data_IF_560189338970
#
_entry.id   IF_560189338970
#
_cell.length_a   1.000
_cell.length_b   1.000
_cell.length_c   1.000
_cell.angle_alpha   90.00
_cell.angle_beta   90.00
_cell.angle_gamma   90.00
#
_symmetry.space_group_name_H-M   'P 1'
#
loop_
_entity.id
_entity.type
_entity.pdbx_description
1 polymer ?
#
# COMPACT_ATOMS: atom_id res chain seq x y z
N UNK A 1 9.89 -13.76 -9.37
CA UNK A 1 9.33 -12.38 -8.48
C UNK A 1 9.60 -11.43 -9.82
N UNK A 2 8.44 -11.13 -10.37
CA UNK A 2 8.42 -10.36 -11.64
C UNK A 2 8.26 -8.92 -11.63
N UNK A 3 9.70 -8.87 -11.56
CA UNK A 3 9.98 -7.11 -11.24
C UNK A 3 9.48 -6.75 -12.49
N UNK A 4 9.28 -7.12 -13.92
CA UNK A 4 8.20 -6.55 -14.90
C UNK A 4 6.77 -6.41 -14.33
N UNK A 5 6.24 -7.15 -13.61
CA UNK A 5 4.55 -6.30 -13.09
C UNK A 5 4.63 -5.24 -11.88
N UNK A 6 5.43 -5.60 -11.06
CA UNK A 6 6.01 -4.25 -10.32
C UNK A 6 6.33 -3.25 -11.14
N UNK A 7 7.10 -3.17 -11.88
CA UNK A 7 7.79 -2.07 -12.56
C UNK A 7 6.11 -1.40 -13.88
N UNK A 8 5.45 -2.48 -14.41
CA UNK A 8 4.12 -1.93 -15.19
C UNK A 8 3.23 -1.84 -14.06
N UNK A 9 3.07 -2.06 -12.98
CA UNK A 9 2.42 -1.83 -11.60
C UNK A 9 3.19 0.03 -11.53
N UNK A 10 3.93 0.30 -11.37
CA UNK A 10 4.49 1.65 -11.20
C UNK A 10 4.32 2.64 -12.14
N UNK A 11 4.35 2.02 -13.62
CA UNK A 11 4.14 3.15 -15.09
C UNK A 11 2.66 3.38 -14.55
N UNK A 12 1.67 2.23 -14.44
CA UNK A 12 -0.24 2.28 -14.45
C UNK A 12 -0.27 3.55 -13.42
N UNK A 13 0.39 3.67 -11.89
CA UNK A 13 -0.41 4.19 -10.92
C UNK A 13 0.72 5.63 -11.37
N UNK A 14 1.27 6.01 -12.22
CA UNK A 14 2.53 7.06 -12.31
C UNK A 14 1.26 7.74 -13.93
N UNK A 15 0.73 7.02 -14.44
CA UNK A 15 -0.13 7.43 -15.38
C UNK A 15 -1.49 8.33 -14.84
N UNK A 16 -1.88 7.28 -13.82
CA UNK A 16 -3.18 7.25 -13.03
C UNK A 16 -3.31 8.71 -12.32
N UNK A 17 -1.85 9.24 -11.62
CA UNK A 17 -1.35 10.71 -10.81
C UNK A 17 -1.78 11.33 -12.06
N UNK A 18 -0.91 11.23 -12.88
CA UNK A 18 -0.94 12.31 -14.07
C UNK A 18 -2.40 12.73 -14.78
N UNK A 19 -2.99 11.60 -14.91
CA UNK A 19 -4.23 11.97 -15.44
C UNK A 19 -5.70 12.23 -14.92
N UNK A 20 -5.16 12.05 -13.18
CA UNK A 20 -6.05 12.35 -11.97
C UNK A 20 -5.62 14.17 -11.99
N UNK A 21 -4.48 14.73 -12.13
CA UNK A 21 -3.97 15.88 -12.23
C UNK A 21 -4.09 16.57 -13.00
N UNK A 22 -4.39 16.25 -14.48
CA UNK A 22 -4.77 16.70 -15.41
C UNK A 22 -6.20 17.02 -15.01
N UNK A 23 -7.04 16.12 -14.64
CA UNK A 23 -8.54 16.22 -14.90
C UNK A 23 -8.77 17.38 -13.81
N UNK A 24 -8.07 17.09 -12.32
CA UNK A 24 -8.30 18.08 -11.41
C UNK A 24 -8.05 19.61 -11.88
N UNK A 25 -7.13 20.03 -13.04
CA UNK A 25 -6.80 21.38 -13.22
C UNK A 25 -8.32 21.89 -14.52
N UNK A 26 -9.06 20.73 -14.76
CA UNK A 26 -10.25 21.07 -15.28
C UNK A 26 -11.74 21.03 -14.48
N UNK A 27 -11.53 20.41 -13.42
CA UNK A 27 -12.23 20.24 -12.81
C UNK A 27 -11.82 19.83 -11.04
N UNK A 28 -11.64 20.67 -10.26
CA UNK A 28 -11.15 20.47 -9.42
C UNK A 28 -12.51 20.01 -8.15
N UNK A 29 -13.86 20.20 -8.50
CA UNK A 29 -14.68 19.68 -7.40
C UNK A 29 -15.60 18.49 -7.86
N UNK A 30 -14.52 17.57 -8.77
CA UNK A 30 -14.48 16.02 -8.71
C UNK A 30 -13.90 14.92 -7.33
N UNK A 31 -14.63 14.77 -6.83
CA UNK A 31 -14.85 13.82 -5.32
C UNK A 31 -13.88 12.61 -6.11
N UNK A 32 -14.49 12.06 -6.84
CA UNK A 32 -13.83 11.05 -7.60
C UNK A 32 -12.20 10.81 -7.67
N UNK A 33 -12.13 11.55 -8.68
CA UNK A 33 -10.88 12.43 -9.45
C UNK A 33 -9.64 12.72 -8.63
N UNK A 34 -10.60 13.10 -6.94
CA UNK A 34 -9.45 13.35 -6.37
C UNK A 34 -9.23 12.23 -5.21
N UNK A 35 -10.12 11.31 -5.00
CA UNK A 35 -10.03 9.99 -4.80
C UNK A 35 -9.16 8.95 -5.47
N UNK A 36 -9.02 9.15 -6.77
CA UNK A 36 -7.93 8.43 -7.60
C UNK A 36 -6.81 8.90 -7.20
N UNK A 37 -7.05 10.22 -7.37
CA UNK A 37 -5.63 10.65 -7.54
C UNK A 37 -4.88 10.39 -5.80
N UNK A 38 -5.40 10.67 -4.61
CA UNK A 38 -4.86 10.04 -3.74
C UNK A 38 -4.47 8.61 -3.41
N UNK A 39 -5.18 7.61 -4.05
CA UNK A 39 -4.88 6.13 -3.97
C UNK A 39 -3.83 5.92 -4.97
N UNK A 40 -3.56 6.79 -6.16
CA UNK A 40 -2.44 6.67 -6.82
C UNK A 40 -1.23 6.93 -6.10
N UNK A 41 -0.97 7.71 -5.18
CA UNK A 41 0.02 8.71 -4.35
C UNK A 41 0.63 7.19 -3.61
N UNK A 42 -0.84 6.96 -2.92
CA UNK A 42 -0.50 5.78 -1.58
C UNK A 42 0.15 4.62 -2.45
N UNK A 43 -0.18 4.11 -3.64
CA UNK A 43 0.49 3.33 -4.16
C UNK A 43 1.58 3.33 -4.87
N UNK A 44 2.15 4.53 -5.15
CA UNK A 44 3.58 5.22 -5.37
C UNK A 44 4.50 5.00 -4.47
N UNK A 45 3.99 5.76 -2.98
CA UNK A 45 5.10 6.13 -2.11
C UNK A 45 5.30 4.75 -1.93
N UNK A 46 4.89 3.26 -1.88
CA UNK A 46 5.61 2.01 -1.50
C UNK A 46 7.16 1.72 -2.12
N UNK A 47 7.28 2.79 -3.30
CA UNK A 47 8.20 2.43 -4.21
C UNK A 47 9.51 3.49 -4.40
N UNK A 48 9.29 4.46 -3.10
CA UNK A 48 10.30 5.24 -2.79
C UNK A 48 10.83 5.32 -1.57
N UNK A 49 11.69 6.52 -1.48
CA UNK A 49 12.36 6.54 -0.15
C UNK A 49 11.48 7.07 1.03
N UNK A 50 11.95 6.48 2.04
CA UNK A 50 11.15 6.78 3.61
C UNK A 50 10.18 8.08 3.32
N UNK A 51 11.09 9.26 3.30
CA UNK A 51 11.14 10.30 3.23
C UNK A 51 10.02 11.16 2.48
N UNK A 52 10.82 10.28 1.13
CA UNK A 52 9.04 11.08 -0.14
C UNK A 52 7.75 10.34 0.29
N UNK A 53 8.22 9.22 0.85
CA UNK A 53 6.74 8.19 0.91
C UNK A 53 6.39 8.63 1.64
N UNK A 54 6.38 9.22 2.80
CA UNK A 54 5.76 10.14 3.64
C UNK A 54 5.16 11.39 3.32
N UNK A 55 5.95 11.96 2.09
CA UNK A 55 5.41 13.24 1.70
C UNK A 55 4.15 13.31 0.42
N UNK A 56 4.19 12.09 0.27
CA UNK A 56 3.37 11.68 -0.96
C UNK A 56 1.99 11.10 -0.40
N UNK A 57 2.04 10.17 0.80
CA UNK A 57 0.83 9.92 1.75
C UNK A 57 0.20 11.20 2.43
N UNK A 58 0.83 12.54 2.93
CA UNK A 58 0.37 13.28 3.83
C UNK A 58 -0.44 14.32 1.95
N UNK A 59 0.07 14.03 1.17
CA UNK A 59 -0.27 14.30 -0.49
C UNK A 59 -1.43 13.81 -0.72
N UNK A 60 -1.60 12.54 -0.50
CA UNK A 60 -3.06 11.89 -0.72
C UNK A 60 -4.29 12.06 0.42
N UNK A 61 -3.10 12.09 1.75
CA UNK A 61 -4.68 12.84 2.62
C UNK A 61 -5.29 14.21 2.50
N UNK A 62 -4.48 14.80 2.01
CA UNK A 62 -4.82 16.34 1.28
C UNK A 62 -5.94 16.14 0.03
N UNK A 63 -5.47 15.24 -0.36
CA UNK A 63 -6.74 15.05 -1.67
C UNK A 63 -7.89 13.94 -1.66
N UNK A 64 -7.69 13.60 -0.39
CA UNK A 64 -9.09 12.41 0.21
C UNK A 64 -9.61 13.80 1.12
N UNK A 65 -9.30 14.58 1.66
CA UNK A 65 -9.71 15.33 2.60
C UNK A 65 -10.44 16.72 1.33
N UNK A 66 -9.95 16.56 0.26
CA UNK A 66 -10.74 17.89 -0.47
C UNK A 66 -11.69 16.87 -0.97
N UNK A 67 -11.70 15.34 -1.27
CA UNK A 67 -12.96 15.14 -1.59
C UNK A 67 -13.84 14.72 -0.54
N UNK A 68 -13.45 14.89 0.53
CA UNK A 68 -14.57 14.83 1.39
C UNK A 68 -15.18 16.24 1.87
N UNK A 69 -14.43 17.65 1.61
CA UNK A 69 -15.42 18.65 1.73
C UNK A 69 -16.42 18.80 0.22
N UNK A 70 -16.24 18.00 -0.99
CA UNK A 70 -16.60 18.01 -1.76
C UNK A 70 -18.08 16.71 -1.52
N UNK A 71 -17.57 15.76 -1.11
CA UNK A 71 -18.62 15.30 -0.56
C UNK A 71 -18.67 14.08 0.51
N UNK A 72 -18.61 14.72 1.79
CA UNK A 72 -19.13 14.27 3.02
C UNK A 72 -19.27 12.91 3.60
N UNK A 73 -19.70 12.26 2.25
CA UNK A 73 -20.28 10.63 2.88
C UNK A 73 -19.69 9.90 1.39
N UNK A 74 -18.24 10.69 1.36
CA UNK A 74 -17.90 9.70 0.32
C UNK A 74 -17.02 8.43 0.97
N UNK A 75 -17.28 7.35 1.45
CA UNK A 75 -17.01 5.82 2.47
C UNK A 75 -15.57 5.74 2.02
N UNK A 76 -15.42 5.48 0.90
CA UNK A 76 -14.25 5.50 0.06
C UNK A 76 -12.96 6.13 0.36
N UNK A 77 -13.10 7.61 0.36
CA UNK A 77 -12.03 8.65 0.51
C UNK A 77 -11.71 8.47 2.07
N UNK A 78 -12.93 8.29 3.17
CA UNK A 78 -12.42 8.00 4.07
C UNK A 78 -11.79 6.99 4.80
N UNK A 79 -12.12 5.72 3.69
CA UNK A 79 -11.77 4.17 4.10
C UNK A 79 -9.78 4.94 3.88
N UNK A 80 -9.87 5.12 2.55
CA UNK A 80 -8.05 5.65 1.74
C UNK A 80 -7.43 6.22 2.77
N UNK A 81 -8.18 7.35 3.94
CA UNK A 81 -7.87 8.20 4.66
C UNK A 81 -7.19 7.36 6.06
N UNK A 82 -7.43 6.12 6.46
CA UNK A 82 -7.68 5.06 7.19
C UNK A 82 -6.24 4.34 6.46
N UNK A 83 -6.51 4.18 5.48
CA UNK A 83 -5.15 3.56 5.00
C UNK A 83 -4.04 3.78 5.03
N UNK A 84 -4.04 5.35 4.50
CA UNK A 84 -2.52 6.11 4.61
C UNK A 84 -2.57 6.45 5.74
N UNK A 85 -2.90 6.57 7.00
CA UNK A 85 -2.50 6.90 8.12
C UNK A 85 -2.01 5.32 8.82
N UNK A 86 -2.03 4.01 7.96
CA UNK A 86 -1.49 3.03 8.40
C UNK A 86 -0.48 2.93 8.37
N UNK A 87 -0.27 3.27 6.62
CA UNK A 87 0.63 3.36 5.99
C UNK A 87 2.05 4.50 6.57
N UNK A 88 1.26 5.30 7.21
CA UNK A 88 2.54 6.21 7.68
C UNK A 88 3.02 6.60 8.85
N UNK A 89 2.11 5.22 9.69
CA UNK A 89 2.87 4.75 10.90
C UNK A 89 3.70 3.06 10.90
N UNK A 90 3.46 3.06 10.12
CA UNK A 90 4.64 1.78 9.45
C UNK A 90 5.74 2.97 9.01
N UNK A 91 5.66 3.73 8.32
CA UNK A 91 7.13 4.47 7.64
C UNK A 91 7.41 5.01 9.49
N UNK A 92 6.96 5.10 10.53
CA UNK A 92 7.45 5.98 11.70
C UNK A 92 7.74 5.35 12.77
N UNK A 93 9.60 5.29 12.89
CA UNK A 93 9.89 4.50 14.39
C UNK A 93 9.68 4.76 15.56
N UNK A 94 9.17 6.13 15.54
CA UNK A 94 8.43 6.49 17.31
C UNK A 94 7.59 5.82 17.24
N UNK A 95 6.92 4.83 18.37
CA UNK A 95 5.96 4.17 18.06
C UNK A 95 4.99 5.03 19.37
N UNK A 96 5.34 6.34 19.70
CA UNK A 96 4.20 6.94 20.35
C UNK A 96 3.40 7.79 18.70
N UNK A 97 4.41 8.01 17.74
CA UNK A 97 3.40 8.89 17.10
C UNK A 97 3.02 7.89 15.90
N UNK A 98 3.70 6.96 15.85
CA UNK A 98 3.07 5.41 14.88
C UNK A 98 1.54 5.26 15.69
N UNK A 99 1.44 5.03 17.30
CA UNK A 99 0.19 4.53 17.87
C UNK A 99 -0.66 5.94 17.28
N UNK A 100 -0.50 6.92 17.25
CA UNK A 100 -1.27 7.64 17.71
C UNK A 100 -1.75 7.49 15.48
N UNK A 101 -1.10 7.76 14.73
CA UNK A 101 -1.14 7.69 13.49
C UNK A 101 -2.61 6.19 13.21
N UNK A 102 -1.64 5.14 14.22
CA UNK A 102 -2.76 3.77 13.79
C UNK A 102 -4.30 4.14 14.75
N UNK A 103 -4.34 4.90 15.43
CA UNK A 103 -5.68 5.51 16.71
C UNK A 103 -6.60 6.52 15.65
N UNK A 104 -5.49 7.17 14.57
CA UNK A 104 -6.72 8.00 13.35
C UNK A 104 -7.32 7.03 12.59
N UNK A 105 -6.31 6.23 11.84
CA UNK A 105 -7.23 5.19 11.01
C UNK A 105 -8.06 4.77 11.84
N UNK A 106 -7.96 4.12 12.76
CA UNK A 106 -9.07 3.30 13.26
C UNK A 106 -10.49 4.02 13.20
N UNK A 107 -10.60 5.29 13.77
CA UNK A 107 -11.19 6.39 13.75
C UNK A 107 -11.69 6.43 12.13
N UNK A 108 -11.11 6.81 11.14
CA UNK A 108 -11.50 6.28 9.80
C UNK A 108 -11.78 5.03 9.13
N UNK A 109 -11.45 3.61 9.97
CA UNK A 109 -12.01 2.77 9.15
C UNK A 109 -13.92 2.84 9.79
N UNK A 110 -13.72 3.11 11.48
CA UNK A 110 -14.94 3.05 11.66
C UNK A 110 -15.93 3.89 11.28
N UNK A 111 -15.51 5.01 10.69
CA UNK A 111 -16.45 6.11 9.84
C UNK A 111 -16.56 5.50 8.88
N UNK A 112 -16.20 5.09 7.65
CA UNK A 112 -16.30 4.10 6.48
C UNK A 112 -17.51 3.01 6.86
N UNK A 113 -16.96 1.68 7.54
CA UNK A 113 -17.84 0.63 8.33
C UNK A 113 -19.30 1.47 8.79
N UNK A 114 -19.00 2.54 9.07
CA UNK A 114 -20.67 3.09 9.99
C UNK A 114 -21.40 4.00 8.61
N UNK A 115 -20.55 4.20 7.69
CA UNK A 115 -21.75 4.44 6.38
C UNK A 115 -21.93 3.37 5.38
N UNK A 116 -20.78 2.08 5.35
CA UNK A 116 -21.24 1.22 4.23
C UNK A 116 -20.96 0.13 5.85
N UNK A 117 -22.18 -0.42 6.22
CA UNK A 117 -21.68 -2.05 7.15
C UNK A 117 -21.46 -3.07 6.69
N UNK A 118 -21.92 -3.56 5.70
CA UNK A 118 -21.58 -4.42 4.72
C UNK A 118 -20.72 -4.73 3.82
N UNK A 119 -19.69 -3.52 3.86
CA UNK A 119 -18.70 -3.45 2.59
C UNK A 119 -17.36 -4.63 3.69
N UNK A 120 -16.89 -5.65 3.25
CA UNK A 120 -15.94 -6.22 4.09
C UNK A 120 -14.63 -6.13 3.70
N UNK A 121 -14.19 -5.10 3.22
CA UNK A 121 -12.80 -4.14 2.74
C UNK A 121 -13.32 -3.00 4.14
N UNK A 122 -13.83 -2.34 4.53
CA UNK A 122 -13.97 -1.52 5.49
C UNK A 122 -13.96 -2.21 6.91
N UNK A 123 -15.24 -3.62 7.14
CA UNK A 123 -14.62 -4.28 8.14
C UNK A 123 -13.04 -5.26 8.52
N UNK A 124 -12.83 -5.19 7.60
CA UNK A 124 -11.11 -6.05 7.36
C UNK A 124 -10.68 -5.23 7.74
N UNK A 125 -10.96 -3.94 7.39
CA UNK A 125 -9.18 -2.47 7.60
C UNK A 125 -9.46 -2.28 9.27
N UNK A 126 -10.60 -2.62 9.61
CA UNK A 126 -10.80 -2.06 11.01
C UNK A 126 -10.63 -3.38 11.95
N UNK A 127 -10.47 -4.35 11.19
CA UNK A 127 -10.57 -5.37 12.24
C UNK A 127 -8.97 -5.58 12.67
N UNK A 128 -8.08 -5.04 11.05
CA UNK A 128 -6.31 -5.27 11.27
C UNK A 128 -5.78 -4.14 12.19
N UNK A 129 -6.54 -2.97 12.47
CA UNK A 129 -5.74 -1.83 13.24
C UNK A 129 -5.44 -1.85 14.91
N UNK A 130 -6.63 -3.20 15.04
CA UNK A 130 -6.45 -3.89 16.64
C UNK A 130 -4.77 -4.68 16.58
N UNK A 131 -3.95 -5.03 15.26
CA UNK A 131 -2.92 -5.76 15.40
C UNK A 131 -2.26 -5.29 14.95
N UNK A 132 -2.79 -3.31 14.55
CA UNK A 132 -1.02 -2.81 13.44
C UNK A 132 0.33 -2.47 14.63
N UNK A 133 0.15 -2.18 15.89
CA UNK A 133 0.80 -2.13 16.89
C UNK A 133 1.74 -3.40 17.24
N UNK A 134 1.34 -4.38 17.38
CA UNK A 134 1.96 -5.43 17.40
C UNK A 134 3.06 -5.52 15.79
N UNK A 135 2.44 -5.27 14.64
CA UNK A 135 3.13 -5.29 13.12
C UNK A 135 3.97 -4.61 13.38
N UNK A 136 4.10 -3.30 13.76
CA UNK A 136 4.73 -2.19 13.82
C UNK A 136 6.03 -2.53 14.66
N UNK A 137 5.82 -3.04 15.52
CA UNK A 137 6.82 -3.61 16.34
C UNK A 137 7.86 -4.68 16.10
N UNK A 138 6.79 -5.51 15.29
CA UNK A 138 7.71 -6.38 14.55
C UNK A 138 8.41 -5.81 13.42
N UNK A 139 8.50 -5.38 12.73
CA UNK A 139 8.97 -4.57 11.43
C UNK A 139 10.06 -3.76 12.16
N UNK A 140 9.83 -3.10 13.16
CA UNK A 140 11.12 -2.04 13.53
C UNK A 140 12.05 -2.77 14.39
N UNK A 141 11.95 -4.15 14.60
CA UNK A 141 12.42 -4.97 15.91
C UNK A 141 13.81 -5.40 14.64
N UNK A 142 13.18 -6.31 13.49
CA UNK A 142 13.93 -6.49 12.46
C UNK A 142 14.14 -5.93 11.58
N UNK A 143 14.51 -4.62 11.81
CA UNK A 143 15.10 -3.67 10.92
C UNK A 143 14.93 -3.91 9.26
N UNK A 144 14.53 -2.47 8.56
CA UNK A 144 14.47 -2.27 6.97
C UNK A 144 15.93 -2.47 6.57
N UNK A 145 16.34 -3.35 6.33
CA UNK A 145 17.27 -3.76 5.34
C UNK A 145 18.86 -4.10 5.83
N UNK A 146 18.84 -4.89 5.08
CA UNK A 146 20.60 -4.96 4.31
C UNK A 146 20.79 -5.97 3.20
N UNK A 147 21.12 -5.06 1.92
CA UNK A 147 22.25 -5.40 1.08
C UNK A 147 21.78 -7.30 -0.39
N UNK A 148 22.78 -6.92 -0.94
CA UNK A 148 22.94 -6.96 -2.65
C UNK A 148 22.79 -7.48 -3.54
N UNK A 149 22.18 -7.87 -4.75
CA UNK A 149 22.12 -9.20 -5.92
C UNK A 149 23.37 -9.87 -5.84
N UNK A 150 23.13 -11.30 -6.41
CA UNK A 150 24.42 -11.48 -7.33
C UNK A 150 24.48 -12.97 -7.19
N UNK A 151 23.72 -13.63 -8.68
CA UNK A 151 24.58 -14.80 -9.01
C UNK A 151 23.14 -15.92 -9.66
N UNK A 152 22.65 -15.60 -11.11
CA UNK A 152 22.92 -16.71 -11.91
C UNK A 152 22.83 -17.85 -11.80
N UNK A 153 21.53 -19.30 -11.85
CA UNK A 153 21.21 -19.23 -13.13
C UNK A 153 20.57 -20.76 -13.10
N UNK A 154 19.92 -21.75 -14.02
CA UNK A 154 18.41 -22.02 -14.24
C UNK A 154 17.83 -23.46 -14.30
N UNK A 155 16.88 -23.52 -14.31
CA UNK A 155 16.10 -24.41 -14.95
C UNK A 155 14.76 -25.01 -15.64
N UNK A 156 13.97 -24.08 -16.60
CA UNK A 156 12.80 -25.03 -17.13
C UNK A 156 11.96 -25.30 -17.21
N UNK A 157 10.57 -24.97 -18.03
CA UNK A 157 8.92 -25.17 -17.60
C UNK A 157 8.63 -26.66 -18.29
N UNK A 158 7.41 -26.67 -18.78
CA UNK A 158 6.16 -25.59 -19.14
C UNK A 158 4.82 -26.51 -18.44
N UNK A 159 3.27 -25.81 -18.87
CA UNK A 159 2.88 -25.69 -19.65
C UNK A 159 1.68 -25.18 -19.52
N UNK A 160 1.08 -24.21 -20.45
CA UNK A 160 -0.18 -23.59 -21.11
C UNK A 160 -1.57 -24.61 -21.12
N UNK A 161 -2.72 -23.70 -20.48
CA UNK A 161 -4.06 -23.69 -21.31
C UNK A 161 -5.04 -22.41 -20.69
N UNK A 162 -5.04 -22.04 -21.98
CA UNK A 162 -5.97 -20.37 -21.69
C UNK A 162 -7.50 -20.83 -20.95
N UNK A 163 -7.56 -19.66 -21.21
CA UNK A 163 -9.75 -18.95 -21.50
C UNK A 163 -10.23 -18.74 -20.23
N UNK A 164 -10.17 -17.63 -20.29
CA UNK A 164 -11.83 -16.81 -20.37
C UNK A 164 -11.75 -15.59 -19.43
N UNK A 165 -11.54 -14.42 -20.42
CA UNK A 165 -12.59 -13.06 -20.22
C UNK A 165 -13.84 -13.42 -19.31
N UNK A 166 -13.76 -12.16 -18.09
CA UNK A 166 -14.68 -12.08 -17.14
C UNK A 166 -14.48 -11.40 -16.19
N UNK A 167 -14.95 -9.90 -16.92
CA UNK A 167 -14.93 -8.22 -16.07
C UNK A 167 -15.05 -8.82 -14.40
N UNK A 168 -14.26 -8.10 -13.73
CA UNK A 168 -13.91 -8.22 -12.36
C UNK A 168 -13.26 -6.56 -11.65
N UNK A 169 -14.49 -5.87 -11.24
CA UNK A 169 -14.19 -4.84 -10.43
C UNK A 169 -13.52 -4.67 -9.40
N UNK A 170 -13.67 -6.42 -9.03
CA UNK A 170 -13.03 -6.88 -7.64
C UNK A 170 -11.51 -7.30 -7.78
N UNK A 171 -11.40 -7.50 -8.99
CA UNK A 171 -9.65 -7.48 -9.20
C UNK A 171 -8.82 -6.54 -8.66
N UNK A 172 -9.54 -4.99 -8.43
CA UNK A 172 -8.88 -3.73 -8.65
C UNK A 172 -8.82 -3.39 -6.72
N UNK A 173 -10.20 -4.05 -6.37
CA UNK A 173 -10.08 -3.45 -4.75
C UNK A 173 -8.92 -4.98 -4.09
N UNK A 174 -8.72 -6.33 -4.37
CA UNK A 174 -8.18 -7.50 -3.84
C UNK A 174 -6.85 -6.78 -3.68
N UNK A 175 -6.19 -5.94 -5.00
CA UNK A 175 -5.02 -5.34 -5.16
C UNK A 175 -5.11 -3.82 -3.96
N UNK A 176 -6.03 -3.68 -3.59
CA UNK A 176 -5.48 -2.24 -2.91
C UNK A 176 -5.65 -2.71 -1.45
N UNK A 177 -6.53 -3.84 -0.68
CA UNK A 177 -7.01 -4.22 0.34
C UNK A 177 -5.89 -5.12 0.89
N UNK A 178 -5.30 -5.45 0.31
CA UNK A 178 -3.66 -6.99 0.64
C UNK A 178 -2.80 -6.23 0.43
N UNK A 179 -2.54 -5.55 -0.48
CA UNK A 179 -1.27 -4.77 -0.58
C UNK A 179 -0.88 -3.97 0.05
N UNK A 180 -1.26 -2.90 0.98
CA UNK A 180 -0.73 -2.36 1.96
C UNK A 180 -0.21 -2.96 3.12
N UNK A 181 -0.96 -4.19 3.21
CA UNK A 181 -0.20 -5.21 4.45
C UNK A 181 0.36 -6.34 4.11
N UNK A 182 0.63 -6.63 2.77
CA UNK A 182 1.42 -7.76 2.39
C UNK A 182 2.98 -8.12 1.76
N UNK A 183 2.86 -6.82 0.83
CA UNK A 183 4.41 -6.54 0.21
C UNK A 183 5.52 -5.56 1.29
N UNK A 184 5.12 -5.58 2.79
CA UNK A 184 6.06 -5.12 3.95
C UNK A 184 6.14 -6.11 4.38
N UNK A 185 5.73 -7.74 4.53
CA UNK A 185 6.11 -8.89 5.29
C UNK A 185 6.01 -10.04 4.69
N UNK A 186 5.76 -10.61 3.71
CA UNK A 186 5.32 -11.42 2.98
C UNK A 186 6.72 -11.96 1.69
N UNK A 187 7.90 -11.19 1.63
CA UNK A 187 9.22 -12.05 0.49
C UNK A 187 10.14 -11.80 1.77
N UNK A 188 10.14 -12.26 2.65
CA UNK A 188 11.12 -12.83 4.04
C UNK A 188 11.24 -14.28 4.22
N UNK A 189 10.60 -14.75 3.76
CA UNK A 189 10.54 -16.54 3.83
C UNK A 189 11.24 -17.23 2.68
N UNK A 190 12.54 -17.28 2.10
CA UNK A 190 13.39 -18.07 1.88
C UNK A 190 14.53 -18.11 1.75
N UNK A 191 15.25 -17.21 2.52
CA UNK A 191 16.86 -17.11 3.06
C UNK A 191 17.59 -17.32 4.13
N UNK A 192 17.17 -18.41 4.76
CA UNK A 192 17.89 -18.34 6.64
C UNK A 192 18.63 -19.97 6.18
N UNK A 193 19.45 -20.38 5.14
CA UNK A 193 20.06 -21.13 5.00
C UNK A 193 21.41 -21.43 4.58
N UNK A 194 22.42 -20.47 4.01
CA UNK A 194 23.58 -20.47 3.46
C UNK A 194 24.31 -19.14 3.90
N UNK A 195 25.40 -19.24 4.60
CA UNK A 195 26.66 -18.71 4.82
C UNK A 195 27.50 -19.29 5.80
N UNK A 196 28.35 -20.52 5.72
CA UNK A 196 29.76 -21.20 6.47
C UNK A 196 30.79 -20.58 5.82
N UNK A 197 31.49 -19.38 6.10
CA UNK A 197 33.10 -19.17 5.22
C UNK A 197 34.04 -20.18 5.44
N UNK A 198 34.27 -20.22 4.40
CA UNK A 198 35.63 -21.06 4.25
C UNK A 198 36.98 -20.19 3.80
N UNK A 199 37.74 -20.85 4.96
CA UNK A 199 38.89 -20.63 4.70
C UNK A 199 40.20 -20.60 4.23
N UNK A 200 41.35 -19.46 3.57
CA UNK A 200 41.59 -19.97 2.81
C UNK A 200 42.83 -21.22 2.93
N UNK A 201 43.40 -21.96 1.69
CA UNK A 201 44.70 -22.88 2.25
C UNK A 201 45.90 -22.08 2.28
N UNK A 202 46.80 -23.08 3.08
CA UNK A 202 48.26 -22.83 3.01
C UNK A 202 48.92 -23.39 2.03
#
# INVERSE_FOLDING_TARGET
MDTEAEFDRLLLFEQIRKDAEETYKLNPLDADNLTRWGGSLLELAQFHSISDSKQMIQDAITKFEEALLIDPKKDEAVWCIGNAYTSFAFLTPDETEAKHNFDLATKFFQQAVNEQPDNQHYLKSLEMTAKAPQLHAEVHKHGLGSQPMGGVEPSAPPSSKAVKNKKSSDAKYDAMGWVILAIGVVTWISFAKANVPVSPPR
#
